data_IF_912780199262
#
_entry.id   IF_912780199262
#
_cell.length_a   1.000
_cell.length_b   1.000
_cell.length_c   1.000
_cell.angle_alpha   90.00
_cell.angle_beta   90.00
_cell.angle_gamma   90.00
#
_symmetry.space_group_name_H-M   'P 1'
#
loop_
_entity.id
_entity.type
_entity.pdbx_description
1 polymer ?
#
# COMPACT_ATOMS: atom_id res chain seq x y z
N UNK A 1 2.68 -20.87 -6.13
CA UNK A 1 4.20 -20.06 -5.86
C UNK A 1 4.36 -20.28 -5.09
N UNK A 2 6.11 -20.75 -5.00
CA UNK A 2 6.51 -20.70 -3.52
C UNK A 2 6.84 -19.28 -2.91
N UNK A 3 7.31 -19.59 -2.08
CA UNK A 3 7.74 -18.43 -0.76
C UNK A 3 8.21 -17.48 -1.70
N UNK A 4 9.24 -17.97 -2.07
CA UNK A 4 10.54 -17.37 -3.04
C UNK A 4 9.89 -16.35 -4.07
N UNK A 5 9.10 -16.86 -5.11
CA UNK A 5 8.53 -16.41 -5.99
C UNK A 5 7.37 -15.58 -5.60
N UNK A 6 6.45 -16.02 -4.47
CA UNK A 6 6.19 -14.38 -3.87
C UNK A 6 6.58 -13.70 -3.68
N UNK A 7 7.59 -12.91 -2.87
CA UNK A 7 8.22 -12.58 -2.60
C UNK A 7 8.87 -11.50 -3.65
N UNK A 8 9.90 -12.06 -4.65
CA UNK A 8 10.17 -11.58 -5.92
C UNK A 8 8.65 -10.92 -6.58
N UNK A 9 7.61 -11.01 -6.66
CA UNK A 9 6.25 -10.70 -7.35
C UNK A 9 5.68 -9.60 -6.85
N UNK A 10 5.95 -9.71 -5.26
CA UNK A 10 5.51 -8.80 -4.25
C UNK A 10 6.28 -7.49 -4.66
N UNK A 11 7.56 -7.80 -4.45
CA UNK A 11 8.96 -6.74 -4.40
C UNK A 11 8.88 -6.18 -6.44
N UNK A 12 8.84 -7.12 -6.82
CA UNK A 12 8.53 -6.24 -8.07
C UNK A 12 8.21 -5.08 -8.91
N UNK A 13 9.03 -4.08 -9.20
CA UNK A 13 8.84 -2.77 -9.68
C UNK A 13 8.57 -1.71 -8.66
N UNK A 14 8.42 -2.37 -7.03
CA UNK A 14 9.12 -1.44 -5.95
C UNK A 14 10.83 -0.72 -5.91
N UNK A 15 10.46 0.88 -5.55
CA UNK A 15 11.77 1.19 -5.38
C UNK A 15 12.59 0.90 -3.88
N UNK A 16 11.75 0.54 -2.99
CA UNK A 16 12.75 0.18 -1.95
C UNK A 16 11.49 -0.79 -1.18
N UNK A 17 11.88 -2.10 -0.66
CA UNK A 17 11.41 -2.89 0.49
C UNK A 17 11.79 -2.76 2.08
N UNK A 18 11.36 -2.55 2.75
CA UNK A 18 12.00 -2.02 4.18
C UNK A 18 12.42 -3.74 4.61
N UNK A 19 12.89 -4.32 4.78
CA UNK A 19 13.21 -5.79 5.44
C UNK A 19 12.15 -6.85 5.20
N UNK A 20 12.62 -7.18 4.10
CA UNK A 20 12.31 -8.23 3.44
C UNK A 20 11.99 -9.45 4.23
N UNK A 21 12.76 -9.65 5.17
CA UNK A 21 12.64 -11.01 5.52
C UNK A 21 11.28 -10.79 6.47
N UNK A 22 10.82 -9.43 6.91
CA UNK A 22 9.63 -9.40 7.93
C UNK A 22 8.26 -9.94 6.50
N UNK A 23 8.21 -9.26 5.65
CA UNK A 23 7.60 -9.76 4.53
C UNK A 23 7.57 -11.62 4.06
N UNK A 24 8.65 -11.82 4.48
CA UNK A 24 8.89 -13.19 4.47
C UNK A 24 7.76 -13.95 5.35
N UNK A 25 8.76 -13.49 6.48
CA UNK A 25 8.14 -14.05 7.71
C UNK A 25 6.39 -14.00 7.76
N UNK A 26 5.94 -13.20 7.27
CA UNK A 26 4.12 -12.61 7.44
C UNK A 26 3.83 -13.59 6.29
N UNK A 27 4.56 -13.50 5.40
CA UNK A 27 3.63 -14.77 4.36
C UNK A 27 3.98 -16.05 4.52
N UNK A 28 4.80 -16.83 5.10
CA UNK A 28 5.22 -17.82 5.73
C UNK A 28 3.93 -18.10 6.47
N UNK A 29 3.66 -16.76 8.21
CA UNK A 29 2.88 -17.02 8.98
C UNK A 29 1.36 -17.18 7.90
N UNK A 30 1.04 -16.14 7.05
CA UNK A 30 0.11 -16.89 6.31
C UNK A 30 -0.44 -18.24 5.84
N UNK A 31 0.96 -18.64 5.56
CA UNK A 31 0.84 -20.06 4.72
C UNK A 31 0.66 -21.01 5.58
N UNK A 32 0.97 -20.92 7.08
CA UNK A 32 1.09 -22.07 7.99
C UNK A 32 -0.22 -21.97 8.38
N UNK A 33 -0.95 -20.65 8.47
CA UNK A 33 -2.12 -20.00 9.45
C UNK A 33 -3.42 -20.05 8.54
N UNK A 34 -3.67 -19.85 7.40
CA UNK A 34 -4.96 -20.27 6.29
C UNK A 34 -5.26 -18.15 7.05
N UNK A 35 -4.39 -17.56 7.27
CA UNK A 35 -5.13 -16.23 8.10
C UNK A 35 -3.88 -14.87 6.91
N UNK A 36 -4.96 -14.20 6.44
CA UNK A 36 -4.51 -13.21 4.89
C UNK A 36 -3.78 -12.05 6.09
N UNK A 37 -2.61 -11.57 5.25
CA UNK A 37 -2.20 -10.67 5.40
C UNK A 37 -2.98 -8.95 5.16
N UNK A 38 -2.82 -8.26 5.86
CA UNK A 38 -3.98 -7.07 5.86
C UNK A 38 -2.65 -5.89 5.14
N UNK A 39 -2.73 -5.61 4.50
CA UNK A 39 -2.26 -4.65 3.41
C UNK A 39 -2.83 -3.30 3.15
N UNK A 40 -2.47 -2.33 3.85
CA UNK A 40 -3.22 -0.98 3.95
C UNK A 40 -2.46 -0.38 2.33
N UNK A 41 -3.07 0.67 2.16
CA UNK A 41 -2.77 1.84 1.24
C UNK A 41 -3.46 3.01 1.78
N UNK A 42 -2.81 4.34 2.16
CA UNK A 42 -3.63 5.37 2.46
C UNK A 42 -3.93 6.44 1.19
N UNK A 43 -4.73 6.71 0.92
CA UNK A 43 -5.25 7.81 -0.23
C UNK A 43 -5.70 9.39 0.51
N UNK A 44 -5.15 10.48 0.12
CA UNK A 44 -5.37 11.84 0.59
C UNK A 44 -6.62 12.15 -0.44
N UNK A 45 -7.62 12.91 0.13
CA UNK A 45 -8.16 13.23 -0.81
C UNK A 45 -8.62 14.53 -1.28
N UNK A 46 -7.54 15.21 -0.87
CA UNK A 46 -7.07 16.27 -1.78
C UNK A 46 -7.22 16.38 -3.11
N UNK A 47 -7.13 15.51 -3.57
CA UNK A 47 -7.56 15.78 -5.46
C UNK A 47 -9.01 14.89 -5.27
N UNK A 48 -9.75 15.57 -6.57
CA UNK A 48 -11.21 14.44 -6.39
C UNK A 48 -11.04 13.28 -7.65
N UNK A 49 -9.83 12.97 -8.05
CA UNK A 49 -9.52 12.16 -8.83
C UNK A 49 -8.42 11.65 -8.58
N UNK A 50 -8.29 9.91 -8.92
CA UNK A 50 -7.34 9.14 -9.44
C UNK A 50 -6.66 8.78 -10.32
N UNK A 51 -5.80 9.56 -10.95
CA UNK A 51 -5.10 9.69 -12.14
C UNK A 51 -3.96 8.43 -12.14
N UNK A 52 -3.66 8.45 -13.83
CA UNK A 52 -2.96 7.44 -14.20
C UNK A 52 -1.78 6.80 -13.15
N UNK A 53 -1.02 8.38 -12.38
CA UNK A 53 0.03 8.03 -11.48
C UNK A 53 -0.01 6.87 -10.06
N UNK A 54 -1.62 6.19 -9.76
CA UNK A 54 -2.08 5.87 -9.11
C UNK A 54 -1.90 4.14 -9.76
N UNK A 55 -1.84 4.43 -10.49
CA UNK A 55 -1.80 2.91 -10.81
C UNK A 55 -0.75 1.71 -10.85
N UNK A 56 0.88 1.88 -10.67
CA UNK A 56 1.81 1.44 -10.01
C UNK A 56 1.39 0.83 -8.69
N UNK A 57 0.70 1.84 -7.99
CA UNK A 57 -0.07 1.38 -6.54
C UNK A 57 -0.96 0.69 -6.83
N UNK A 58 -1.76 0.87 -6.86
CA UNK A 58 -3.41 0.07 -6.79
C UNK A 58 -3.22 -1.05 -7.55
N UNK A 59 -2.29 -1.63 -8.61
CA UNK A 59 -1.39 -2.87 -9.53
C UNK A 59 -0.39 -3.50 -8.29
N UNK A 60 -0.30 -3.01 -7.43
CA UNK A 60 0.41 -3.89 -6.17
C UNK A 60 -0.29 -3.95 -4.92
N UNK A 61 -1.23 -3.26 -4.79
CA UNK A 61 -2.45 -3.98 -4.26
C UNK A 61 -2.92 -5.07 -4.90
N UNK A 62 -3.19 -5.12 -6.17
CA UNK A 62 -4.03 -6.00 -6.65
C UNK A 62 -3.00 -7.10 -6.98
N UNK A 63 -1.60 -7.35 -6.92
CA UNK A 63 -1.04 -8.49 -6.96
C UNK A 63 -0.98 -9.10 -5.38
N UNK A 64 -1.03 -8.20 -4.10
CA UNK A 64 -1.72 -8.78 -2.75
C UNK A 64 -2.97 -9.81 -2.71
N UNK A 65 -3.86 -9.10 -3.51
CA UNK A 65 -4.79 -9.82 -3.47
C UNK A 65 -5.34 -10.99 -4.08
N UNK A 66 -4.59 -11.25 -5.66
CA UNK A 66 -3.84 -12.28 -6.26
C UNK A 66 -3.17 -13.28 -5.64
N UNK A 67 -2.52 -13.16 -4.61
CA UNK A 67 -1.82 -14.00 -3.53
C UNK A 67 -2.94 -14.15 -2.89
N UNK A 68 -4.22 -13.64 -2.30
CA UNK A 68 -5.39 -14.37 -1.03
C UNK A 68 -5.19 -13.36 -0.06
N UNK A 69 -4.36 -11.90 -0.05
CA UNK A 69 -4.32 -11.07 0.50
C UNK A 69 -5.58 -9.79 0.67
N UNK A 70 -6.02 -9.82 1.85
CA UNK A 70 -6.53 -8.19 1.91
C UNK A 70 -6.23 -7.47 2.28
N UNK A 71 -6.59 -6.43 0.92
CA UNK A 71 -6.42 -4.89 0.97
C UNK A 71 -7.25 -4.31 1.32
N UNK A 72 -6.67 -3.14 2.17
CA UNK A 72 -7.17 -2.02 2.68
C UNK A 72 -7.20 -0.87 2.06
N UNK A 73 -8.00 -0.35 1.50
CA UNK A 73 -8.11 0.51 0.67
C UNK A 73 -8.70 2.53 1.97
N UNK A 74 -7.50 2.85 2.57
CA UNK A 74 -7.77 4.33 3.18
C UNK A 74 -7.63 5.21 2.99
N UNK A 75 -9.12 5.89 2.98
CA UNK A 75 -9.19 7.15 2.57
C UNK A 75 -8.83 8.17 4.38
N UNK A 76 -7.71 9.13 4.03
CA UNK A 76 -6.88 9.85 5.23
C UNK A 76 -7.88 11.05 4.86
N UNK A 77 -9.44 11.29 5.75
CA UNK A 77 -10.08 12.67 5.33
C UNK A 77 -9.67 13.56 6.62
N UNK A 78 -9.10 12.62 8.09
CA UNK A 78 -8.40 13.39 9.08
C UNK A 78 -7.06 14.33 8.90
N UNK A 79 -6.12 13.66 8.27
CA UNK A 79 -5.21 14.37 7.88
C UNK A 79 -5.25 15.14 6.76
N UNK A 80 -6.28 15.35 5.95
CA UNK A 80 -6.53 16.40 4.83
C UNK A 80 -7.11 17.35 5.44
N UNK A 81 -7.82 17.12 6.58
CA UNK A 81 -8.35 18.65 7.28
C UNK A 81 -7.23 19.55 8.06
N UNK A 82 -6.35 18.79 8.49
CA UNK A 82 -5.22 19.44 9.39
C UNK A 82 -3.92 19.66 8.31
N UNK A 83 -3.87 19.17 7.45
CA UNK A 83 -2.54 19.14 6.42
C UNK A 83 -1.57 18.66 6.30
N UNK A 84 -1.08 17.72 5.33
CA UNK A 84 -0.06 16.59 5.64
C UNK A 84 1.24 17.94 5.30
N UNK A 85 2.20 18.19 6.17
CA UNK A 85 3.31 18.80 5.99
C UNK A 85 4.30 18.18 5.17
N UNK A 86 3.74 16.87 4.91
CA UNK A 86 5.16 16.55 4.29
C UNK A 86 5.43 16.85 2.57
N UNK A 87 6.50 17.65 2.40
CA UNK A 87 7.20 17.95 1.02
C UNK A 87 6.84 19.14 0.37
N UNK A 88 6.00 20.21 0.95
CA UNK A 88 5.89 21.44 -0.14
C UNK A 88 5.99 22.84 1.44
N UNK A 89 6.68 23.51 0.94
CA UNK A 89 7.19 24.64 1.83
C UNK A 89 5.72 26.02 1.47
N UNK A 90 4.88 25.55 1.56
CA UNK A 90 3.75 26.32 1.24
C UNK A 90 2.33 25.73 1.90
N UNK A 91 1.83 26.34 3.07
CA UNK A 91 0.61 26.19 3.88
C UNK A 91 -0.53 25.61 2.56
N UNK A 92 -0.47 24.40 2.54
CA UNK A 92 -2.37 23.93 1.94
C UNK A 92 -3.31 25.22 2.77
N UNK A 93 -4.26 25.31 1.83
CA UNK A 93 -5.25 25.80 1.90
C UNK A 93 -6.53 24.34 2.75
N UNK A 94 -7.57 24.94 3.99
CA UNK A 94 -8.12 23.48 4.17
C UNK A 94 -9.28 23.78 3.08
N UNK A 95 -9.88 22.05 3.51
CA UNK A 95 -11.03 22.00 2.05
C UNK A 95 -12.32 22.23 3.00
N UNK A 96 -13.16 23.27 2.06
CA UNK A 96 -14.39 23.44 2.39
C UNK A 96 -15.62 22.81 1.94
#
# INVERSE_FOLDING_TARGET
MTLDEQIAYLTKGAEETIRVEDLRAKLERSAKTGKPLRVKAGFDPTAPDIHLGHTVLIRKLKHFQDLGHTVIFLIGDFTGMIGDPSGQNVTRKPMT
#
